data_IF_726901523872
#
_entry.id   IF_726901523872
#
_cell.length_a   1.000
_cell.length_b   1.000
_cell.length_c   1.000
_cell.angle_alpha   90.00
_cell.angle_beta   90.00
_cell.angle_gamma   90.00
#
_symmetry.space_group_name_H-M   'P 1'
#
loop_
_entity.id
_entity.type
_entity.pdbx_description
1 polymer ?
#
# COMPACT_ATOMS: atom_id res chain seq x y z
N UNK A 1 -2.62 -25.52 -25.51
CA UNK A 1 -4.16 -25.39 -24.65
C UNK A 1 -4.87 -23.83 -25.41
N UNK A 2 -4.28 -22.82 -25.56
CA UNK A 2 -4.51 -21.74 -25.77
C UNK A 2 -4.74 -20.40 -24.53
N UNK A 3 -4.06 -20.83 -23.77
CA UNK A 3 -4.33 -19.85 -22.43
C UNK A 3 -3.31 -18.93 -23.11
N UNK A 4 -4.12 -17.85 -22.75
CA UNK A 4 -3.53 -16.06 -23.20
C UNK A 4 -2.74 -15.57 -22.01
N UNK A 5 -3.64 -16.10 -20.85
CA UNK A 5 -3.44 -15.10 -19.20
C UNK A 5 -3.34 -16.30 -18.26
N UNK A 6 -2.18 -15.68 -18.09
CA UNK A 6 -2.08 -17.17 -16.61
C UNK A 6 -2.08 -15.86 -14.91
N UNK A 7 -2.78 -16.24 -14.00
CA UNK A 7 -2.71 -15.56 -12.90
C UNK A 7 -2.20 -16.59 -11.85
N UNK A 8 -0.93 -16.20 -11.76
CA UNK A 8 0.04 -16.96 -10.47
C UNK A 8 -0.46 -16.28 -8.87
N UNK A 9 -1.31 -17.16 -8.08
CA UNK A 9 -1.25 -16.50 -6.90
C UNK A 9 -0.62 -17.93 -5.75
N UNK A 10 0.50 -18.49 -6.16
CA UNK A 10 1.49 -19.09 -5.80
C UNK A 10 2.15 -18.58 -4.30
N UNK A 11 2.18 -17.33 -4.58
CA UNK A 11 3.43 -16.33 -4.03
C UNK A 11 4.93 -17.08 -4.62
N UNK A 12 5.01 -17.96 -4.96
CA UNK A 12 6.24 -18.37 -5.66
C UNK A 12 7.24 -18.13 -6.37
N UNK A 13 6.62 -17.72 -7.71
CA UNK A 13 7.30 -16.60 -8.82
C UNK A 13 7.02 -14.79 -9.19
N UNK A 14 7.71 -14.85 -7.98
CA UNK A 14 7.76 -13.13 -7.28
C UNK A 14 9.03 -12.35 -7.90
N UNK A 15 9.80 -13.47 -8.13
CA UNK A 15 11.20 -12.54 -8.87
C UNK A 15 10.86 -12.62 -10.23
N UNK A 16 10.86 -11.56 -10.75
CA UNK A 16 10.55 -11.48 -12.60
C UNK A 16 11.77 -11.54 -13.00
N UNK A 17 12.99 -11.48 -12.66
CA UNK A 17 14.12 -11.69 -13.36
C UNK A 17 14.77 -13.18 -13.23
N UNK A 18 13.83 -14.14 -12.70
CA UNK A 18 14.31 -15.44 -12.98
C UNK A 18 13.82 -15.91 -14.18
N UNK A 19 15.18 -16.53 -14.71
CA UNK A 19 14.96 -16.98 -16.04
C UNK A 19 14.26 -18.24 -16.39
N UNK A 20 13.75 -18.41 -17.29
CA UNK A 20 12.30 -19.36 -17.61
C UNK A 20 12.32 -20.87 -17.60
N UNK A 21 13.80 -21.47 -17.83
CA UNK A 21 14.35 -22.64 -17.54
C UNK A 21 15.09 -22.60 -16.17
N UNK A 22 14.53 -22.02 -15.09
CA UNK A 22 15.09 -22.52 -14.04
C UNK A 22 14.38 -23.32 -13.33
N UNK A 23 14.98 -24.35 -12.48
CA UNK A 23 14.28 -26.26 -12.20
C UNK A 23 13.39 -25.18 -11.11
N UNK A 24 12.99 -24.20 -10.27
CA UNK A 24 11.72 -24.57 -9.52
C UNK A 24 10.55 -23.57 -10.48
N UNK A 25 10.80 -23.58 -11.78
CA UNK A 25 9.88 -22.61 -12.13
C UNK A 25 10.29 -21.11 -12.29
N UNK A 26 9.58 -20.58 -12.60
CA UNK A 26 9.59 -18.65 -12.87
C UNK A 26 8.28 -18.06 -13.54
N UNK A 27 8.02 -16.99 -13.49
CA UNK A 27 6.67 -16.35 -13.89
C UNK A 27 6.98 -16.46 -15.52
N UNK A 28 7.86 -16.80 -15.75
CA UNK A 28 8.44 -16.34 -17.40
C UNK A 28 8.50 -17.83 -18.01
N UNK A 29 8.53 -18.92 -17.10
CA UNK A 29 8.03 -20.41 -17.58
C UNK A 29 7.01 -20.93 -17.79
N UNK A 30 5.72 -19.76 -17.76
CA UNK A 30 4.35 -19.42 -18.20
C UNK A 30 4.57 -18.98 -19.48
N UNK A 31 5.24 -18.20 -19.79
CA UNK A 31 5.49 -17.12 -21.44
C UNK A 31 5.95 -18.56 -21.74
N UNK A 32 7.11 -18.93 -21.57
CA UNK A 32 7.29 -20.48 -22.58
C UNK A 32 6.72 -21.25 -22.80
N UNK A 33 5.25 -21.85 -21.69
CA UNK A 33 4.65 -22.87 -21.89
C UNK A 33 3.06 -22.24 -23.06
N UNK A 34 3.80 -21.01 -23.49
CA UNK A 34 2.76 -20.55 -24.54
C UNK A 34 1.33 -19.55 -24.02
N UNK A 35 1.50 -18.78 -22.46
CA UNK A 35 1.10 -17.90 -22.30
C UNK A 35 1.65 -16.48 -23.01
N UNK A 36 0.44 -15.91 -23.38
CA UNK A 36 0.75 -13.74 -23.79
C UNK A 36 1.59 -13.12 -22.54
N UNK A 37 0.72 -13.49 -21.20
CA UNK A 37 0.65 -13.03 -20.24
C UNK A 37 0.44 -13.32 -19.31
N UNK A 38 1.06 -13.08 -18.06
CA UNK A 38 1.61 -13.98 -16.32
C UNK A 38 1.26 -12.20 -15.58
N UNK A 39 0.03 -12.61 -14.93
CA UNK A 39 -0.27 -11.48 -13.90
C UNK A 39 0.44 -12.61 -12.08
N UNK A 40 1.03 -11.97 -11.39
CA UNK A 40 1.28 -12.35 -10.53
C UNK A 40 0.95 -11.60 -9.06
N UNK A 41 0.12 -12.56 -8.34
CA UNK A 41 -0.75 -11.91 -7.39
C UNK A 41 0.20 -12.03 -6.48
N UNK A 42 0.90 -10.73 -6.45
CA UNK A 42 2.32 -10.28 -5.19
C UNK A 42 2.95 -9.33 -5.65
N UNK A 43 3.91 -8.22 -4.76
CA UNK A 43 4.67 -7.65 -5.34
C UNK A 43 5.81 -8.41 -6.11
N UNK A 44 6.57 -7.75 -6.65
CA UNK A 44 8.01 -8.21 -6.99
C UNK A 44 8.96 -8.13 -6.11
N UNK A 45 9.40 -9.80 -5.69
CA UNK A 45 10.93 -9.81 -5.23
C UNK A 45 11.83 -9.82 -5.37
N UNK A 46 13.01 -9.05 -5.88
CA UNK A 46 14.08 -9.33 -6.59
C UNK A 46 15.15 -9.38 -5.86
N UNK A 47 15.60 -10.72 -5.31
CA UNK A 47 16.22 -11.26 -5.01
C UNK A 47 17.97 -10.67 -4.70
N UNK A 48 18.13 -10.45 -5.97
CA UNK A 48 19.64 -9.79 -6.41
C UNK A 48 19.44 -8.79 -6.47
N UNK A 49 19.78 -7.61 -6.01
CA UNK A 49 19.68 -6.34 -5.41
C UNK A 49 20.00 -5.29 -6.27
N UNK A 50 21.48 -6.01 -7.33
CA UNK A 50 21.79 -5.63 -8.15
C UNK A 50 21.45 -5.01 -9.96
N UNK A 51 20.13 -6.13 -9.46
CA UNK A 51 19.10 -6.40 -10.55
C UNK A 51 18.18 -5.02 -10.56
N UNK A 52 17.26 -4.57 -11.64
CA UNK A 52 16.23 -3.63 -11.84
C UNK A 52 15.16 -4.72 -12.23
N UNK A 53 13.63 -4.54 -11.79
CA UNK A 53 12.43 -4.83 -12.43
C UNK A 53 12.55 -4.66 -14.11
N UNK A 54 12.66 -5.56 -15.02
CA UNK A 54 12.84 -5.81 -15.90
C UNK A 54 11.88 -4.72 -16.98
N UNK A 55 12.17 -4.06 -18.06
CA UNK A 55 11.48 -3.22 -18.94
C UNK A 55 10.16 -4.18 -19.17
N UNK A 56 9.51 -5.28 -19.60
CA UNK A 56 9.12 -5.86 -19.65
C UNK A 56 8.11 -6.48 -18.45
N UNK A 57 7.99 -6.13 -17.42
CA UNK A 57 7.80 -5.55 -16.05
C UNK A 57 6.94 -4.64 -15.53
N UNK A 58 5.69 -4.65 -14.81
CA UNK A 58 5.03 -3.70 -14.55
C UNK A 58 4.22 -4.21 -13.04
N UNK A 59 4.26 -3.25 -12.49
CA UNK A 59 3.70 -3.36 -11.05
C UNK A 59 2.54 -2.31 -11.21
N UNK A 60 0.80 -2.70 -10.65
CA UNK A 60 -0.37 -1.90 -11.48
C UNK A 60 -1.00 -2.47 -10.38
N UNK A 61 -2.02 -1.88 -9.86
CA UNK A 61 -3.13 -1.15 -9.03
C UNK A 61 -4.29 -0.91 -9.93
N UNK A 62 -5.16 -1.68 -9.75
CA UNK A 62 -6.33 -1.28 -10.38
C UNK A 62 -6.96 0.37 -9.71
N UNK A 63 -7.60 1.35 -10.60
CA UNK A 63 -7.89 2.34 -10.52
C UNK A 63 -6.82 3.34 -9.57
N UNK A 64 -5.36 2.92 -9.76
CA UNK A 64 -4.75 3.75 -9.39
C UNK A 64 -3.58 3.95 -10.66
N UNK A 65 -2.90 2.91 -10.99
CA UNK A 65 -1.98 3.12 -12.09
C UNK A 65 -2.05 2.39 -13.14
N UNK A 66 -3.23 1.56 -13.28
CA UNK A 66 -3.26 0.28 -13.82
C UNK A 66 -3.65 1.15 -15.69
N UNK A 67 -3.79 1.91 -15.93
CA UNK A 67 -3.81 2.93 -16.92
C UNK A 67 -2.40 3.36 -18.18
N UNK A 68 -1.54 2.91 -17.10
CA UNK A 68 0.14 3.08 -17.13
C UNK A 68 0.47 1.43 -17.93
N UNK A 69 -0.21 0.42 -17.73
CA UNK A 69 -0.49 -0.64 -18.50
C UNK A 69 -0.15 -0.71 -20.04
N UNK A 70 1.01 -0.90 -21.00
CA UNK A 70 0.87 -0.99 -22.14
C UNK A 70 1.33 -2.58 -22.35
N UNK A 71 0.42 -3.11 -23.24
CA UNK A 71 0.12 -4.22 -23.78
C UNK A 71 1.47 -4.69 -24.78
N UNK A 72 1.98 -3.71 -25.28
CA UNK A 72 2.96 -4.03 -26.37
C UNK A 72 4.22 -4.42 -25.56
N UNK A 73 4.30 -3.41 -24.74
CA UNK A 73 5.60 -4.08 -23.35
C UNK A 73 5.82 -4.86 -22.55
N UNK A 74 4.21 -4.51 -21.74
CA UNK A 74 4.49 -5.35 -20.16
C UNK A 74 3.94 -6.96 -20.86
N UNK A 75 4.46 -7.70 -20.04
CA UNK A 75 4.34 -9.42 -20.41
C UNK A 75 4.23 -10.06 -19.02
N UNK A 76 4.77 -9.79 -17.62
CA UNK A 76 4.70 -9.96 -16.51
C UNK A 76 3.99 -8.81 -15.88
N UNK A 77 2.94 -9.03 -15.27
CA UNK A 77 2.47 -8.28 -14.00
C UNK A 77 2.18 -8.26 -12.79
N UNK A 78 2.55 -7.71 -11.99
CA UNK A 78 2.42 -7.97 -10.50
C UNK A 78 1.22 -6.85 -10.03
N UNK A 79 0.17 -7.32 -8.99
CA UNK A 79 -0.96 -6.95 -8.97
C UNK A 79 -0.65 -6.32 -7.16
N UNK A 80 0.82 -6.22 -7.12
CA UNK A 80 1.00 -5.90 -5.50
C UNK A 80 0.48 -6.54 -4.70
N UNK A 81 -0.08 -6.12 -3.48
CA UNK A 81 -0.40 -7.11 -2.49
C UNK A 81 -1.56 -5.91 -1.97
N UNK A 82 -2.44 -7.08 -1.22
CA UNK A 82 -3.60 -6.43 -0.46
C UNK A 82 -3.69 -5.04 0.17
N UNK A 83 -2.29 -5.21 1.30
CA UNK A 83 -1.72 -3.51 1.81
C UNK A 83 -1.75 -2.84 0.61
N UNK A 84 -0.74 -2.96 0.02
CA UNK A 84 -0.47 -1.85 -1.41
C UNK A 84 -2.02 -1.46 -1.77
N UNK A 85 -2.76 -2.21 -2.40
CA UNK A 85 -4.15 -1.78 -2.68
C UNK A 85 -4.68 -0.95 -2.09
N UNK A 86 -5.02 -1.36 -1.27
CA UNK A 86 -5.82 -0.44 0.47
C UNK A 86 -4.72 0.96 0.32
N UNK A 87 -3.29 1.57 0.74
CA UNK A 87 -2.44 2.27 1.31
C UNK A 87 -2.81 3.08 0.44
N UNK A 88 -2.65 2.79 -1.69
CA UNK A 88 -2.98 2.96 -2.69
C UNK A 88 -3.76 4.03 -2.66
N UNK A 89 -4.85 3.59 -2.44
CA UNK A 89 -6.14 4.36 -2.42
C UNK A 89 -6.58 5.08 -1.40
N UNK A 90 -5.82 4.83 -0.04
CA UNK A 90 -5.56 6.00 0.75
C UNK A 90 -5.00 7.25 0.77
N UNK A 91 -3.78 6.95 0.00
CA UNK A 91 -2.91 7.81 -0.61
C UNK A 91 -3.37 8.89 -1.51
N UNK A 92 -3.53 8.61 -2.81
CA UNK A 92 -4.02 9.20 -3.68
C UNK A 92 -4.95 9.95 -3.45
N UNK A 93 -6.11 10.01 -2.70
CA UNK A 93 -6.68 11.46 -2.62
C UNK A 93 -6.18 12.83 -2.07
N UNK A 94 -5.33 12.03 -1.26
CA UNK A 94 -4.47 12.79 -0.37
C UNK A 94 -3.38 13.98 -0.98
N UNK A 95 -2.82 13.25 -1.95
CA UNK A 95 -1.73 13.89 -2.94
C UNK A 95 -2.65 14.60 -3.88
N UNK A 96 -3.53 14.36 -4.51
CA UNK A 96 -4.56 14.90 -5.82
C UNK A 96 -4.73 16.12 -5.03
N UNK A 97 -5.28 16.22 -3.81
CA UNK A 97 -6.01 17.55 -3.22
C UNK A 97 -4.41 18.33 -2.18
N UNK A 98 -5.18 19.65 -2.76
CA UNK A 98 -4.33 20.75 -2.81
C UNK A 98 -3.69 20.86 -1.36
N UNK A 99 -4.70 20.85 -0.29
CA UNK A 99 -4.92 21.20 1.22
C UNK A 99 -3.99 19.91 1.53
N UNK A 100 -3.65 19.36 0.93
CA UNK A 100 -3.09 18.01 2.19
C UNK A 100 -1.66 17.36 0.56
N UNK A 101 -1.78 17.99 -0.13
CA UNK A 101 -0.52 17.05 -1.29
C UNK A 101 0.87 17.46 -0.66
N UNK A 102 0.93 18.64 0.50
CA UNK A 102 3.03 19.16 1.11
C UNK A 102 2.86 17.69 1.69
N UNK A 103 2.92 16.37 1.54
CA UNK A 103 3.34 15.68 2.40
C UNK A 103 4.71 15.40 3.08
N UNK A 104 5.23 15.78 4.46
CA UNK A 104 6.42 15.99 4.62
C UNK A 104 7.07 14.61 5.16
N UNK A 105 6.74 13.54 5.67
CA UNK A 105 6.59 12.15 6.27
C UNK A 105 5.24 12.00 6.22
N UNK A 106 5.48 10.10 6.11
CA UNK A 106 4.05 9.67 6.69
C UNK A 106 4.63 8.19 7.22
N UNK A 107 4.12 7.45 7.58
CA UNK A 107 4.09 5.72 8.48
C UNK A 107 3.14 5.04 8.35
N UNK A 108 3.19 4.24 7.68
CA UNK A 108 1.76 3.02 7.89
C UNK A 108 2.07 1.62 8.87
N UNK A 109 1.05 1.30 9.57
CA UNK A 109 1.06 0.32 10.58
C UNK A 109 -0.14 -0.76 9.86
N UNK A 110 0.32 -2.03 9.56
CA UNK A 110 -1.41 -2.66 8.90
C UNK A 110 -0.95 -3.88 9.94
N UNK A 111 -2.23 -3.48 10.70
CA UNK A 111 -2.84 -4.54 12.18
C UNK A 111 -3.60 -5.71 11.00
N UNK A 112 -2.90 -7.18 10.82
CA UNK A 112 -3.47 -8.05 9.47
C UNK A 112 -3.83 -9.37 10.07
N UNK A 113 -4.64 -9.57 9.38
CA UNK A 113 -5.25 -10.97 9.56
C UNK A 113 -4.30 -12.38 9.47
N UNK A 114 -4.70 -12.99 10.06
CA UNK A 114 -3.25 -14.50 9.88
C UNK A 114 -3.15 -15.03 8.05
N UNK A 115 -1.80 -15.27 8.13
CA UNK A 115 -1.58 -15.98 6.23
C UNK A 115 -1.68 -16.77 6.53
N UNK A 116 -1.46 -17.74 5.37
CA UNK A 116 -0.50 -18.91 5.30
C UNK A 116 1.28 -19.58 5.36
N UNK A 117 1.11 -18.16 6.10
CA UNK A 117 2.78 -18.01 6.12
C UNK A 117 2.56 -17.70 7.75
N UNK A 118 2.27 -17.78 8.26
CA UNK A 118 1.96 -17.97 9.92
C UNK A 118 1.23 -19.37 10.49
N UNK A 119 1.60 -20.10 11.37
CA UNK A 119 1.24 -21.30 12.26
C UNK A 119 0.63 -21.39 12.71
N UNK A 120 -0.14 -21.83 12.40
CA UNK A 120 -1.23 -22.76 13.45
C UNK A 120 -0.95 -23.21 15.23
N UNK A 121 0.27 -23.90 15.22
CA UNK A 121 0.94 -24.19 16.10
C UNK A 121 2.47 -23.85 15.91
N UNK A 122 3.60 -23.89 17.22
CA UNK A 122 4.85 -23.63 17.01
C UNK A 122 5.26 -24.93 16.29
N UNK A 123 6.15 -24.56 15.41
CA UNK A 123 6.92 -24.85 14.91
C UNK A 123 8.56 -24.92 15.31
N UNK A 124 9.52 -26.10 14.78
CA UNK A 124 10.65 -26.51 14.81
C UNK A 124 11.02 -25.39 13.64
N UNK A 125 12.33 -23.87 14.17
CA UNK A 125 12.76 -23.18 13.13
C UNK A 125 13.55 -23.91 12.17
N UNK A 126 13.50 -23.51 10.73
CA UNK A 126 14.73 -24.19 9.88
C UNK A 126 15.98 -23.91 10.08
N UNK A 127 17.04 -24.52 9.74
CA UNK A 127 18.29 -24.59 9.88
C UNK A 127 18.76 -23.04 9.53
N UNK A 128 19.05 -21.93 9.99
CA UNK A 128 19.58 -20.69 9.05
C UNK A 128 18.43 -19.51 9.34
N UNK A 129 17.04 -20.14 10.32
CA UNK A 129 16.07 -19.11 10.11
C UNK A 129 16.64 -17.79 10.74
N UNK A 130 16.75 -16.76 10.30
CA UNK A 130 16.63 -15.31 11.01
C UNK A 130 15.64 -15.13 11.39
N UNK A 131 14.29 -15.38 11.39
CA UNK A 131 13.32 -14.77 11.87
C UNK A 131 12.39 -15.92 12.32
N UNK A 132 12.99 -16.08 13.73
CA UNK A 132 11.83 -16.98 14.39
C UNK A 132 10.53 -16.55 14.90
N UNK A 133 10.03 -15.56 15.06
CA UNK A 133 8.82 -15.09 14.84
C UNK A 133 8.13 -16.31 14.46
N UNK A 134 8.31 -16.29 12.90
CA UNK A 134 7.58 -17.28 12.18
C UNK A 134 7.21 -18.48 11.96
N UNK A 135 7.78 -18.99 13.19
CA UNK A 135 7.69 -20.49 13.68
C UNK A 135 6.58 -20.45 14.92
N UNK A 136 6.53 -19.21 15.09
CA UNK A 136 5.38 -19.66 16.60
C UNK A 136 3.86 -19.38 15.92
N UNK A 137 3.63 -20.07 16.57
CA UNK A 137 1.37 -19.94 16.63
C UNK A 137 1.04 -18.68 16.68
N UNK A 138 0.19 -18.39 15.30
CA UNK A 138 -0.85 -16.70 15.28
C UNK A 138 -1.90 -16.97 16.66
N UNK A 139 -2.41 -18.18 16.97
CA UNK A 139 -3.38 -18.63 17.56
C UNK A 139 -3.63 -17.55 19.15
N UNK A 140 -2.58 -16.98 19.35
CA UNK A 140 -2.93 -16.26 20.83
C UNK A 140 -1.47 -15.30 21.17
N UNK A 141 -1.19 -15.34 19.91
CA UNK A 141 0.10 -14.27 19.62
C UNK A 141 -0.01 -12.86 18.77
N UNK A 142 0.52 -11.49 19.63
CA UNK A 142 0.83 -10.53 18.21
C UNK A 142 2.49 -10.92 17.73
N UNK A 143 2.63 -10.90 16.13
CA UNK A 143 3.26 -11.31 15.76
C UNK A 143 3.99 -10.02 14.55
N UNK A 144 5.10 -9.65 14.87
CA UNK A 144 5.64 -8.18 14.05
C UNK A 144 6.22 -9.05 13.46
N UNK A 145 5.97 -8.50 11.95
CA UNK A 145 6.62 -8.86 10.91
C UNK A 145 6.77 -7.55 9.70
N UNK A 146 7.40 -7.79 8.64
CA UNK A 146 8.08 -6.91 8.08
C UNK A 146 6.42 -6.60 6.60
N UNK A 147 7.05 -5.71 6.36
CA UNK A 147 5.93 -5.43 5.00
C UNK A 147 7.00 -4.65 3.71
N UNK A 148 6.59 -5.32 2.64
CA UNK A 148 7.05 -4.53 1.01
C UNK A 148 5.88 -3.74 0.59
N UNK A 149 4.96 -3.14 1.26
CA UNK A 149 3.97 -1.89 0.58
C UNK A 149 4.48 -0.84 1.22
N UNK A 150 5.58 -0.01 1.47
CA UNK A 150 6.48 0.91 1.65
C UNK A 150 6.99 0.67 -0.41
N UNK A 151 7.66 -0.25 -0.27
CA UNK A 151 8.64 -0.06 -1.72
C UNK A 151 7.75 -0.28 -3.16
N UNK A 152 6.54 -1.06 -2.79
CA UNK A 152 5.73 -1.34 -4.07
C UNK A 152 4.40 -0.29 -4.38
N UNK A 153 4.12 0.42 -3.45
CA UNK A 153 3.62 2.11 -3.17
C UNK A 153 4.74 2.90 -3.98
N UNK A 154 5.94 2.98 -3.89
CA UNK A 154 6.85 4.12 -3.67
C UNK A 154 7.04 3.85 -6.25
N UNK A 155 6.92 2.76 -6.23
CA UNK A 155 6.48 2.20 -7.84
C UNK A 155 5.21 2.02 -8.46
N UNK A 156 4.25 2.31 -7.90
CA UNK A 156 3.01 2.95 -8.36
C UNK A 156 2.37 4.22 -8.20
N UNK A 157 2.60 4.95 -6.97
CA UNK A 157 3.11 6.44 -6.86
C UNK A 157 4.15 6.65 -6.44
N UNK A 158 5.12 7.25 -7.98
CA UNK A 158 6.83 7.43 -7.30
C UNK A 158 6.17 9.06 -6.79
N UNK A 159 5.14 9.63 -6.69
CA UNK A 159 5.01 11.08 -6.55
C UNK A 159 5.87 10.93 -4.50
N UNK A 160 5.61 9.48 -3.96
CA UNK A 160 5.89 9.47 -2.81
C UNK A 160 7.37 8.91 -2.24
N UNK A 161 8.05 9.08 -3.46
CA UNK A 161 9.68 8.85 -3.00
C UNK A 161 10.29 9.93 -2.32
N UNK A 162 9.90 10.76 -2.25
CA UNK A 162 10.25 11.84 -1.47
C UNK A 162 9.51 12.04 -0.37
N UNK A 163 8.48 11.04 0.03
CA UNK A 163 8.22 11.52 1.86
C UNK A 163 9.13 10.94 2.68
N UNK A 164 9.54 9.50 2.39
CA UNK A 164 10.61 8.62 2.89
C UNK A 164 9.65 8.06 3.96
N UNK A 165 8.44 7.28 3.10
CA UNK A 165 7.39 6.25 3.75
C UNK A 165 8.08 5.05 4.93
N UNK A 166 7.80 4.93 6.09
CA UNK A 166 8.15 4.02 6.81
C UNK A 166 6.74 2.90 6.90
N UNK A 167 6.79 1.57 6.66
CA UNK A 167 5.61 0.51 6.81
C UNK A 167 6.07 -0.71 7.30
N UNK A 168 5.08 -0.82 8.53
CA UNK A 168 5.40 -2.59 9.14
C UNK A 168 4.00 -3.07 9.18
N UNK A 169 4.41 -4.15 10.08
CA UNK A 169 3.14 -4.94 9.90
C UNK A 169 2.65 -5.79 11.11
N UNK A 170 1.78 -5.74 11.73
CA UNK A 170 1.33 -6.79 12.98
C UNK A 170 0.62 -7.58 12.54
N UNK A 171 0.97 -9.08 12.56
CA UNK A 171 -0.30 -9.79 12.58
C UNK A 171 -1.02 -10.51 14.18
N UNK A 172 -2.08 -10.63 13.82
CA UNK A 172 -3.16 -10.80 14.85
C UNK A 172 -4.22 -11.92 14.53
N UNK A 173 -4.58 -13.33 15.42
CA UNK A 173 -5.09 -14.43 15.24
C UNK A 173 -6.80 -13.89 14.89
N UNK A 174 -6.96 -13.09 13.14
CA UNK A 174 -8.10 -12.74 13.25
C UNK A 174 -8.07 -13.26 11.66
N UNK A 175 -9.64 -14.02 10.88
CA UNK A 175 -9.01 -14.79 9.83
C UNK A 175 -8.90 -14.20 8.38
N UNK A 176 -9.61 -13.20 8.48
CA UNK A 176 -9.74 -12.08 7.39
C UNK A 176 -10.24 -10.75 8.08
N UNK A 177 -10.10 -9.71 6.85
CA UNK A 177 -10.11 -7.90 7.36
C UNK A 177 -8.92 -8.09 8.32
N UNK A 178 -8.20 -7.06 7.33
CA UNK A 178 -7.29 -6.13 8.47
C UNK A 178 -6.98 -4.73 8.00
N UNK A 179 -6.67 -3.96 8.76
CA UNK A 179 -6.93 -2.84 8.94
C UNK A 179 -5.37 -1.63 9.11
N UNK A 180 -5.14 -0.93 8.01
CA UNK A 180 -4.26 0.57 7.78
C UNK A 180 -4.28 1.50 8.63
N UNK A 181 -3.69 1.67 9.77
CA UNK A 181 -3.24 2.90 10.25
C UNK A 181 -2.09 3.62 9.70
N UNK A 182 -2.64 4.70 9.33
CA UNK A 182 -1.80 5.93 8.20
C UNK A 182 -1.69 7.09 9.38
N UNK A 183 -0.59 7.16 9.35
CA UNK A 183 -0.05 8.59 9.63
C UNK A 183 0.85 9.05 8.91
N UNK A 184 0.23 10.40 8.90
CA UNK A 184 0.84 11.40 7.76
C UNK A 184 1.11 12.81 8.12
N UNK A 185 2.06 13.56 8.34
CA UNK A 185 2.59 14.51 8.92
C UNK A 185 2.67 15.69 7.25
N UNK A 186 1.65 17.13 7.56
CA UNK A 186 1.51 17.94 6.51
C UNK A 186 2.04 19.16 6.89
N UNK A 187 2.61 19.80 5.13
CA UNK A 187 3.15 21.14 6.02
C UNK A 187 1.46 21.95 6.01
N UNK A 188 1.16 22.80 6.51
CA UNK A 188 -0.11 23.37 7.17
C UNK A 188 -0.17 25.18 7.05
N UNK A 189 -1.03 25.44 6.49
CA UNK A 189 -1.24 26.49 6.24
C UNK A 189 -2.42 27.41 7.48
N UNK A 190 -2.17 28.52 7.96
CA UNK A 190 -3.14 28.80 8.98
C UNK A 190 -3.54 29.79 8.48
N UNK A 191 -4.82 30.11 9.20
CA UNK A 191 -5.94 31.24 8.80
C UNK A 191 -5.76 32.48 8.89
N UNK A 192 -6.18 33.65 8.49
CA UNK A 192 -6.57 34.81 9.20
C UNK A 192 -5.99 34.94 10.74
N UNK A 193 -7.06 34.10 11.28
CA UNK A 193 -6.34 33.84 12.94
C UNK A 193 -5.56 33.17 13.31
N UNK A 194 -4.82 32.65 12.32
CA UNK A 194 -3.72 32.00 13.06
C UNK A 194 -4.63 30.21 13.03
N UNK A 195 -5.45 29.88 12.64
CA UNK A 195 -6.23 28.63 12.44
C UNK A 195 -6.16 27.49 11.82
N UNK A 196 -5.48 26.11 11.78
CA UNK A 196 -4.76 25.36 10.77
C UNK A 196 -6.01 25.53 9.97
N UNK A 197 -5.97 25.39 8.78
CA UNK A 197 -6.75 25.03 7.51
C UNK A 197 -6.71 23.51 7.57
N UNK A 198 -5.95 22.52 7.64
CA UNK A 198 -6.01 21.20 8.06
C UNK A 198 -6.45 20.63 9.17
N UNK A 199 -7.93 19.89 9.12
CA UNK A 199 -8.98 19.42 9.69
C UNK A 199 -8.86 17.98 9.58
N UNK A 200 -9.17 17.16 10.78
CA UNK A 200 -9.90 16.09 10.67
C UNK A 200 -11.40 16.08 9.56
N UNK A 201 -12.07 17.11 9.60
CA UNK A 201 -13.31 17.15 8.91
C UNK A 201 -12.80 17.39 7.57
N UNK A 202 -11.78 18.24 7.22
CA UNK A 202 -11.21 18.61 5.56
C UNK A 202 -10.85 17.19 5.25
N UNK A 203 -10.18 16.37 5.98
CA UNK A 203 -9.70 15.12 5.35
C UNK A 203 -11.14 14.09 5.01
N UNK A 204 -11.65 14.05 5.71
CA UNK A 204 -13.17 12.99 5.81
C UNK A 204 -13.85 13.84 4.47
N UNK A 205 -13.42 14.98 4.21
CA UNK A 205 -14.72 15.74 3.46
C UNK A 205 -13.71 14.91 1.95
N UNK A 206 -12.46 14.97 2.26
CA UNK A 206 -11.73 14.64 0.91
C UNK A 206 -12.14 12.98 0.49
N UNK A 207 -11.92 12.51 1.53
CA UNK A 207 -12.11 10.83 1.53
C UNK A 207 -13.62 10.74 0.45
N UNK A 208 -14.98 11.73 1.23
CA UNK A 208 -16.53 11.67 0.96
C UNK A 208 -16.29 11.95 -0.97
N UNK A 209 -15.67 12.90 -1.25
CA UNK A 209 -15.48 13.05 -2.89
C UNK A 209 -14.82 12.69 -3.40
N UNK A 210 -14.09 11.46 -2.87
CA UNK A 210 -12.97 11.02 -3.40
C UNK A 210 -14.13 9.08 -3.73
N UNK A 211 -14.77 8.70 -2.65
CA UNK A 211 -15.70 7.61 -2.66
C UNK A 211 -17.03 7.96 -4.01
N UNK A 212 -17.51 9.24 -4.15
CA UNK A 212 -18.43 9.57 -4.83
C UNK A 212 -18.24 9.97 -6.00
N UNK A 213 -16.67 10.42 -6.34
CA UNK A 213 -16.68 11.12 -7.34
C UNK A 213 -15.70 9.90 -7.90
N UNK A 214 -13.97 10.27 -8.14
CA UNK A 214 -12.94 9.46 -8.99
C UNK A 214 -12.54 8.30 -8.41
N UNK A 215 -12.89 7.94 -7.10
CA UNK A 215 -12.65 6.69 -6.50
C UNK A 215 -14.19 5.74 -6.22
N UNK A 216 -15.25 6.24 -6.75
CA UNK A 216 -16.31 5.34 -6.46
C UNK A 216 -16.26 4.07 -7.01
N UNK A 217 -16.99 3.01 -5.46
CA UNK A 217 -17.05 1.65 -6.30
C UNK A 217 -15.69 1.34 -5.49
N UNK A 218 -14.07 1.93 -5.42
CA UNK A 218 -12.92 1.14 -5.40
C UNK A 218 -12.39 2.07 -3.60
N UNK A 219 -12.99 3.41 -3.44
CA UNK A 219 -13.06 3.41 -2.02
C UNK A 219 -14.31 3.73 -1.51
N UNK A 220 -14.26 3.22 0.03
CA UNK A 220 -15.79 3.79 0.31
C UNK A 220 -14.98 4.58 1.97
N UNK A 221 -16.25 5.72 2.23
CA UNK A 221 -16.34 6.42 3.15
C UNK A 221 -17.54 5.89 4.48
N UNK A 222 -17.24 5.61 5.48
CA UNK A 222 -17.99 5.13 6.38
C UNK A 222 -17.60 5.84 7.54
N UNK A 223 -19.32 6.43 8.19
CA UNK A 223 -19.47 7.48 9.40
C UNK A 223 -19.77 5.74 10.69
N UNK A 224 -19.77 5.19 10.17
CA UNK A 224 -19.85 3.84 11.11
C UNK A 224 -19.30 3.44 11.98
N UNK A 225 -19.20 2.90 13.04
CA UNK A 225 -18.02 2.26 14.08
C UNK A 225 -18.31 0.96 13.86
N UNK A 226 -17.04 0.68 12.92
CA UNK A 226 -17.33 -0.79 12.42
C UNK A 226 -15.79 -1.64 13.39
N UNK A 227 -16.41 -2.69 13.24
CA UNK A 227 -15.29 -4.04 13.53
C UNK A 227 -14.82 -4.58 11.99
N UNK A 228 -13.78 -5.41 12.31
CA UNK A 228 -13.25 -5.86 11.29
C UNK A 228 -14.30 -7.47 10.75
N UNK A 229 -15.12 -8.07 11.84
CA UNK A 229 -15.90 -8.79 10.83
C UNK A 229 -17.03 -7.86 10.15
N UNK A 230 -17.56 -6.84 10.57
CA UNK A 230 -18.35 -6.09 9.47
C UNK A 230 -18.33 -5.77 8.09
N UNK A 231 -16.94 -5.96 8.07
CA UNK A 231 -16.24 -5.59 6.62
C UNK A 231 -15.86 -6.74 5.74
N UNK A 232 -16.17 -8.25 6.12
CA UNK A 232 -16.02 -9.38 5.34
C UNK A 232 -16.68 -9.10 4.18
N UNK A 233 -15.75 -9.83 3.43
CA UNK A 233 -16.11 -10.10 2.06
C UNK A 233 -16.56 -8.64 1.15
N UNK A 234 -16.30 -7.21 1.79
CA UNK A 234 -16.54 -5.72 0.96
C UNK A 234 -15.37 -5.66 -0.12
N UNK A 235 -15.92 -5.51 -1.23
CA UNK A 235 -15.63 -5.28 -2.09
C UNK A 235 -14.46 -4.12 -2.91
N UNK A 236 -14.64 -3.13 -1.82
CA UNK A 236 -13.75 -2.29 -1.92
C UNK A 236 -12.65 -2.07 -1.82
N UNK A 237 -11.37 -1.58 -2.51
CA UNK A 237 -10.04 -1.61 -2.01
C UNK A 237 -9.80 -1.16 -0.51
N UNK A 238 -10.18 -0.09 0.14
CA UNK A 238 -10.37 0.13 1.31
C UNK A 238 -11.65 1.10 1.73
N UNK A 239 -12.01 0.61 3.16
CA UNK A 239 -13.31 1.46 3.53
C UNK A 239 -12.29 2.62 5.02
N UNK A 240 -12.62 3.74 4.43
CA UNK A 240 -11.88 4.79 5.69
C UNK A 240 -12.85 4.76 6.81
N UNK A 241 -12.68 4.55 7.70
CA UNK A 241 -13.37 4.83 9.12
C UNK A 241 -13.12 6.52 9.20
N UNK A 242 -14.32 7.03 9.00
CA UNK A 242 -14.16 8.45 9.16
C UNK A 242 -14.55 9.00 10.83
N UNK A 243 -14.95 8.18 11.59
CA UNK A 243 -15.43 8.67 13.04
C UNK A 243 -14.11 8.70 13.62
N UNK A 244 -13.10 7.85 13.35
CA UNK A 244 -11.87 7.88 13.97
C UNK A 244 -10.37 8.50 13.32
N UNK A 245 -10.62 9.37 12.07
CA UNK A 245 -9.61 10.52 11.76
C UNK A 245 -9.80 11.33 12.98
N UNK A 246 -8.44 11.16 13.05
CA UNK A 246 -7.54 12.41 14.11
C UNK A 246 -6.65 13.38 13.58
N UNK A 247 -6.74 14.74 13.98
CA UNK A 247 -5.50 15.57 13.23
C UNK A 247 -4.86 16.36 14.53
N UNK A 248 -4.03 16.87 14.77
CA UNK A 248 -2.81 17.67 15.98
C UNK A 248 -2.26 18.52 15.12
N UNK A 249 -2.25 19.77 15.23
CA UNK A 249 -1.31 20.91 14.77
C UNK A 249 -0.57 21.32 15.89
N UNK A 250 0.68 21.24 15.53
CA UNK A 250 2.00 21.67 16.38
C UNK A 250 2.53 22.63 15.65
N UNK A 251 3.79 23.38 16.21
CA UNK A 251 4.78 24.36 15.58
C UNK A 251 5.75 23.44 15.57
N UNK A 252 6.84 23.06 14.67
CA UNK A 252 8.25 22.80 14.61
C UNK A 252 8.94 24.36 14.84
N UNK A 253 9.54 24.31 16.11
CA UNK A 253 10.56 25.27 16.04
C UNK A 253 11.86 25.54 15.46
N UNK A 254 12.18 26.48 14.56
CA UNK A 254 13.82 26.43 13.77
C UNK A 254 14.38 27.52 14.39
N UNK A 255 15.39 27.09 15.32
CA UNK A 255 16.52 28.39 15.55
C UNK A 255 17.05 28.90 15.19
N UNK A 256 17.37 30.21 15.00
CA UNK A 256 18.52 31.03 14.28
C UNK A 256 19.78 30.47 14.33
N UNK A 257 20.02 29.15 15.06
CA UNK A 257 21.44 28.28 14.62
C UNK A 257 21.31 27.60 13.90
N UNK A 258 19.79 26.68 13.79
CA UNK A 258 19.65 25.65 12.61
C UNK A 258 19.28 26.14 11.38
N UNK A 259 18.51 27.71 11.19
CA UNK A 259 18.56 28.13 9.80
C UNK A 259 19.67 28.61 9.55
N UNK A 260 21.00 29.40 10.25
CA UNK A 260 22.54 29.47 10.13
C UNK A 260 23.28 27.73 9.35
N UNK A 261 22.81 27.22 9.82
CA UNK A 261 23.44 25.45 9.52
C UNK A 261 22.81 25.24 8.34
N UNK A 262 21.36 25.59 7.61
CA UNK A 262 21.43 25.01 6.56
C UNK A 262 21.25 26.72 5.78
N UNK A 263 22.35 27.38 6.26
CA UNK A 263 22.81 29.00 5.33
C UNK A 263 21.99 30.26 4.90
N UNK A 264 20.79 29.83 5.94
CA UNK A 264 19.75 31.05 5.63
C UNK A 264 20.32 31.86 7.50
N UNK A 265 19.87 33.26 6.79
CA UNK A 265 20.54 34.30 7.67
C UNK A 265 19.27 34.93 8.41
N UNK A 266 18.98 34.47 9.42
CA UNK A 266 17.71 35.28 10.30
C UNK A 266 18.26 36.22 11.57
N UNK A 267 17.29 36.55 12.19
CA UNK A 267 17.38 37.30 13.51
C UNK A 267 16.83 36.50 14.77
N UNK A 268 15.96 35.82 14.21
CA UNK A 268 15.19 35.22 15.00
C UNK A 268 15.01 33.73 15.13
N UNK A 269 14.18 32.82 15.73
CA UNK A 269 13.57 31.75 15.58
C UNK A 269 12.26 31.84 14.80
N UNK A 270 11.73 31.26 13.79
CA UNK A 270 10.66 30.82 12.80
C UNK A 270 9.92 29.55 13.49
N UNK A 271 8.53 29.85 13.46
CA UNK A 271 7.71 28.73 13.96
C UNK A 271 7.27 28.09 12.59
N UNK A 272 7.26 26.84 12.22
CA UNK A 272 6.97 26.42 10.91
C UNK A 272 5.09 25.54 11.29
N UNK A 273 4.05 25.25 11.43
CA UNK A 273 3.05 25.07 11.49
C UNK A 273 2.76 23.78 10.89
N UNK A 274 2.63 22.36 11.58
CA UNK A 274 2.70 21.04 10.88
C UNK A 274 1.55 20.45 11.69
N UNK A 275 0.23 19.76 10.70
CA UNK A 275 -0.39 18.67 10.72
C UNK A 275 -0.05 17.56 10.88
N UNK A 276 -0.41 16.29 12.01
CA UNK A 276 -0.50 14.86 12.02
C UNK A 276 -1.57 14.71 11.98
N UNK A 277 -2.03 13.67 10.95
CA UNK A 277 -2.90 12.91 11.19
C UNK A 277 -2.76 11.66 10.86
N UNK A 278 -3.89 10.73 11.66
CA UNK A 278 -4.27 9.83 11.81
C UNK A 278 -5.70 9.07 11.08
N UNK A 279 -5.08 8.40 10.16
CA UNK A 279 -6.11 7.84 9.13
C UNK A 279 -6.10 6.17 9.15
N UNK A 280 -7.65 5.66 9.39
CA UNK A 280 -8.01 4.03 9.68
C UNK A 280 -8.51 4.04 8.53
N UNK A 281 -8.20 2.74 7.43
CA UNK A 281 -8.32 1.99 6.47
C UNK A 281 -8.64 0.69 6.73
N UNK A 282 -10.01 0.06 6.36
CA UNK A 282 -10.11 -1.33 6.61
C UNK A 282 -10.20 -1.86 5.29
N UNK A 283 -9.86 -3.07 4.84
CA UNK A 283 -9.69 -3.87 3.71
C UNK A 283 -9.74 -5.44 4.24
N UNK A 284 -10.56 -6.09 3.34
CA UNK A 284 -10.64 -7.61 2.87
C UNK A 284 -9.55 -8.16 2.31
N UNK A 285 -8.56 -8.42 3.63
CA UNK A 285 -6.94 -9.06 2.51
C UNK A 285 -7.35 -10.23 1.60
N UNK A 286 -8.30 -11.06 1.86
CA UNK A 286 -8.91 -12.34 1.20
C UNK A 286 -9.80 -12.61 0.44
N UNK A 287 -10.77 -12.51 0.98
CA UNK A 287 -12.68 -12.65 0.34
C UNK A 287 -13.45 -11.73 -0.64
N UNK A 288 -12.26 -10.30 0.02
CA UNK A 288 -13.19 -8.87 -0.52
C UNK A 288 -12.60 -8.25 -1.70
N UNK A 289 -11.83 -6.86 -1.03
CA UNK A 289 -10.99 -6.15 -1.23
C UNK A 289 -10.01 -6.77 -2.91
N UNK A 290 -9.13 -7.43 -1.89
CA UNK A 290 -7.91 -7.29 -2.87
C UNK A 290 -7.97 -8.43 -3.91
N UNK A 291 -9.04 -9.36 -4.23
CA UNK A 291 -9.59 -10.48 -4.47
C UNK A 291 -10.56 -9.91 -5.71
N UNK A 292 -11.66 -8.97 -5.91
CA UNK A 292 -11.87 -8.29 -6.81
C UNK A 292 -10.97 -7.40 -6.74
N UNK A 293 -9.83 -6.48 -6.92
CA UNK A 293 -9.10 -6.16 -7.60
C UNK A 293 -8.12 -6.39 -8.52
N UNK A 294 -7.28 -7.52 -7.95
CA UNK A 294 -7.22 -8.41 -8.74
C UNK A 294 -7.67 -9.16 -10.15
N UNK A 295 -9.22 -9.31 -9.66
CA UNK A 295 -10.26 -9.52 -10.66
C UNK A 295 -10.27 -8.82 -11.77
N UNK A 296 -10.59 -7.02 -11.47
CA UNK A 296 -10.87 -6.11 -12.34
C UNK A 296 -9.33 -5.68 -13.12
N UNK A 297 -8.43 -6.06 -12.31
CA UNK A 297 -6.95 -5.66 -13.24
C UNK A 297 -7.00 -6.64 -14.46
N UNK A 298 -7.70 -7.79 -13.93
CA UNK A 298 -7.03 -9.01 -14.73
C UNK A 298 -8.35 -9.48 -16.05
N UNK A 299 -9.20 -8.76 -15.98
CA UNK A 299 -10.45 -8.11 -16.88
C UNK A 299 -9.56 -7.08 -17.73
N UNK A 300 -9.07 -6.09 -16.83
CA UNK A 300 -8.65 -4.87 -17.89
C UNK A 300 -7.65 -5.24 -18.80
N UNK A 301 -6.45 -5.80 -18.09
CA UNK A 301 -5.50 -6.47 -18.72
C UNK A 301 -5.79 -7.31 -20.25
N UNK A 302 -6.83 -8.33 -19.94
CA UNK A 302 -7.55 -9.31 -20.93
C UNK A 302 -7.78 -8.71 -22.04
N UNK A 303 -9.00 -7.67 -21.90
CA UNK A 303 -9.34 -6.50 -22.73
C UNK A 303 -8.80 -5.57 -23.63
N UNK A 304 -7.30 -5.27 -22.75
CA UNK A 304 -6.23 -4.58 -23.66
C UNK A 304 -5.48 -5.41 -24.53
N UNK A 305 -5.36 -6.86 -24.41
CA UNK A 305 -4.67 -7.90 -25.05
C UNK A 305 -4.68 -7.28 -26.79
N UNK A 306 -3.41 -7.88 -27.28
CA UNK A 306 -4.22 -7.49 -28.47
C UNK A 306 -5.01 -8.61 -29.36
#
# INVERSE_FOLDING_TARGET
>A
EGVRLVVDCTGMFVDPTVPADHPRGSARGHLESGAEKVIVSAPFKIRDKAKKIPPDCGMFVYGINHTDYDPARHQIISAASCTTTGLAHMIKPLLETRETAEIITASMSTVHAATNTQNILDAVPSAGASDLRKNRSVMNNIILSTTGAAFALEEIIPEIKGIGLMADSVRIPTTTTSLIILNVTFNTKLDENGAPLLSAALINEIYKKAAEGPQKGMLVFSDKQNVSSDLIGYRAAIVIEGCETHTRTGFIPLTAETLRGCGIETPGSINIPVTHAKIFGWYDNELGSYVNFLGKLTVYIDKNMP
#
